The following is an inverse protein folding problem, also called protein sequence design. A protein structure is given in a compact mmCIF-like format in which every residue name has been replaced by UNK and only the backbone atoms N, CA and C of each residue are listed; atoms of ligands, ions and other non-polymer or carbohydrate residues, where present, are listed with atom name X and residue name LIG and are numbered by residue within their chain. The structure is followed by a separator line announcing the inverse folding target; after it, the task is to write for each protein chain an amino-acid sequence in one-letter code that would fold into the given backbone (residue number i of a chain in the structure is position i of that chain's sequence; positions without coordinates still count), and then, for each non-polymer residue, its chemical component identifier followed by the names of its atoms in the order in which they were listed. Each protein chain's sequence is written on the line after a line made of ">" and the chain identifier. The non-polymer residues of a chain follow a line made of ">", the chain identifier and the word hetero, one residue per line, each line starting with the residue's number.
data_IF_894775726053
#
_entry.id   IF_894775726053
#
_cell.length_a   1.000
_cell.length_b   1.000
_cell.length_c   1.000
_cell.angle_alpha   90.00
_cell.angle_beta   90.00
_cell.angle_gamma   90.00
#
_symmetry.space_group_name_H-M   'P 1'
#
loop_
_entity.id
_entity.type
_entity.pdbx_description
1 polymer ?
#
# COMPACT_ATOMS: atom_id res chain seq x y z
N UNK A 1 21.20 10.01 6.65
CA UNK A 1 19.61 10.22 6.35
C UNK A 1 18.76 9.50 6.98
N UNK A 2 17.89 10.41 7.39
CA UNK A 2 16.45 10.15 8.28
C UNK A 2 15.59 9.40 7.48
N UNK A 3 15.18 7.91 7.55
CA UNK A 3 13.68 7.64 7.60
C UNK A 3 12.59 8.57 8.17
N UNK A 4 11.32 8.48 7.41
CA UNK A 4 10.57 9.49 8.54
C UNK A 4 9.45 8.33 7.93
N UNK A 5 8.58 7.87 7.07
CA UNK A 5 8.09 6.50 6.77
C UNK A 5 8.45 5.53 6.46
N UNK A 6 8.08 4.37 6.49
CA UNK A 6 8.97 3.06 6.42
C UNK A 6 7.42 2.27 5.90
N UNK A 7 7.23 1.85 5.09
CA UNK A 7 6.00 1.10 5.06
C UNK A 7 7.02 -0.29 4.35
N UNK A 8 6.31 -2.05 5.10
CA UNK A 8 6.78 -2.92 4.67
C UNK A 8 5.54 -4.05 4.52
N UNK A 9 6.05 -4.72 3.40
CA UNK A 9 5.28 -5.81 3.16
C UNK A 9 3.25 -5.39 3.39
N UNK A 10 3.24 -4.27 3.10
CA UNK A 10 1.86 -3.49 2.79
C UNK A 10 1.21 -4.74 2.12
N UNK A 11 0.02 -5.05 2.32
CA UNK A 11 -1.50 -5.78 1.21
C UNK A 11 -2.30 -4.89 1.41
N UNK A 12 -3.54 -5.26 0.72
CA UNK A 12 -4.74 -5.01 0.39
C UNK A 12 -5.56 -5.47 -0.01
N UNK A 13 -6.65 -5.53 1.00
CA UNK A 13 -7.50 -6.62 -0.11
C UNK A 13 -9.23 -5.68 0.38
N UNK A 14 -10.23 -6.10 -1.13
CA UNK A 14 -11.23 -5.50 -0.98
C UNK A 14 -12.22 -6.60 -0.79
N UNK A 15 -13.26 -7.07 -0.26
CA UNK A 15 -14.79 -8.00 -0.07
C UNK A 15 -15.71 -7.35 -0.83
N UNK A 16 -16.21 -7.88 -1.75
CA UNK A 16 -17.13 -7.80 -2.85
C UNK A 16 -18.42 -8.12 -2.37
N UNK A 17 -18.97 -7.02 -1.27
CA UNK A 17 -20.55 -8.02 -0.35
C UNK A 17 -21.73 -8.41 -1.34
N UNK A 18 -21.51 -7.38 -2.34
CA UNK A 18 -22.82 -7.67 -3.43
C UNK A 18 -22.12 -8.55 -4.34
N UNK A 19 -21.14 -9.38 -4.96
CA UNK A 19 -20.91 -10.07 -5.36
C UNK A 19 -20.21 -11.23 -4.61
N UNK A 20 -21.48 -12.43 -3.75
CA UNK A 20 -21.00 -13.33 -3.07
C UNK A 20 -19.64 -13.74 -2.56
N UNK A 21 -19.15 -12.17 -1.68
CA UNK A 21 -18.17 -11.97 -1.49
C UNK A 21 -16.67 -11.90 -1.62
N UNK A 22 -16.88 -11.97 -3.29
CA UNK A 22 -15.46 -12.16 -3.77
C UNK A 22 -14.49 -11.28 -3.16
N UNK A 23 -12.97 -12.20 -2.63
CA UNK A 23 -12.55 -10.77 -2.27
C UNK A 23 -11.09 -10.48 -3.31
N UNK A 24 -10.86 -9.56 -3.44
CA UNK A 24 -9.78 -8.97 -4.49
C UNK A 24 -8.82 -8.71 -3.87
N UNK A 25 -7.45 -8.74 -4.38
CA UNK A 25 -5.98 -8.70 -3.83
C UNK A 25 -5.57 -7.20 -4.71
N UNK A 26 -5.86 -6.08 -3.62
CA UNK A 26 -5.56 -5.10 -4.75
C UNK A 26 -4.12 -4.33 -4.20
N UNK A 27 -3.79 -4.98 -3.02
CA UNK A 27 -2.23 -4.68 -3.04
C UNK A 27 -1.04 -6.06 -2.38
N UNK A 28 0.00 -6.31 -2.99
CA UNK A 28 0.80 -7.42 -2.60
C UNK A 28 1.74 -7.09 -2.45
N UNK A 29 2.40 -6.97 -0.79
CA UNK A 29 4.20 -7.00 -0.59
C UNK A 29 4.42 -5.71 -1.31
N UNK A 30 4.03 -4.52 -0.96
CA UNK A 30 4.40 -3.22 -1.12
C UNK A 30 5.29 -2.77 0.12
N UNK A 31 6.41 -2.63 -0.67
CA UNK A 31 7.72 -2.15 0.48
C UNK A 31 8.13 -0.64 -0.05
N UNK A 32 8.22 0.44 0.47
CA UNK A 32 9.05 1.82 0.35
C UNK A 32 9.08 2.73 1.67
N UNK A 33 10.26 3.41 1.40
CA UNK A 33 10.29 4.47 2.66
C UNK A 33 10.50 5.79 1.51
N UNK A 34 10.24 6.84 3.02
CA UNK A 34 9.63 8.37 2.62
C UNK A 34 11.19 8.69 4.05
N UNK A 35 11.99 9.65 2.82
CA UNK A 35 12.85 10.61 4.03
C UNK A 35 12.87 11.81 4.03
N UNK A 36 13.33 11.95 5.44
CA UNK A 36 12.88 13.94 5.64
C UNK A 36 13.42 14.40 4.34
N UNK A 37 11.87 15.78 4.18
CA UNK A 37 11.74 16.48 2.99
C UNK A 37 11.56 15.84 1.73
N UNK A 38 11.12 14.43 1.72
CA UNK A 38 10.81 13.85 0.21
C UNK A 38 9.62 13.83 -0.12
N UNK A 39 9.39 14.79 -1.54
CA UNK A 39 7.75 14.22 -2.12
C UNK A 39 7.87 12.99 -3.07
N UNK A 40 7.21 11.57 -2.00
CA UNK A 40 6.85 10.96 -2.51
C UNK A 40 5.78 10.81 -3.53
N UNK A 41 5.04 10.68 -4.73
CA UNK A 41 3.96 10.36 -5.06
C UNK A 41 3.81 9.09 -5.79
N UNK A 42 2.49 8.26 -5.17
CA UNK A 42 2.08 7.20 -5.70
C UNK A 42 1.59 7.78 -7.04
N UNK A 43 1.33 7.28 -8.31
CA UNK A 43 0.31 7.52 -9.21
C UNK A 43 -0.28 6.23 -9.61
N UNK A 44 -1.23 5.76 -9.92
CA UNK A 44 -1.84 4.60 -10.80
C UNK A 44 -3.66 5.12 -10.57
#
# INVERSE_FOLDING_TARGET
>A
MTTLIEVRDLSKTFTLHQHNGVVLNVLRGLNFSVRAGECLVLSG
#
